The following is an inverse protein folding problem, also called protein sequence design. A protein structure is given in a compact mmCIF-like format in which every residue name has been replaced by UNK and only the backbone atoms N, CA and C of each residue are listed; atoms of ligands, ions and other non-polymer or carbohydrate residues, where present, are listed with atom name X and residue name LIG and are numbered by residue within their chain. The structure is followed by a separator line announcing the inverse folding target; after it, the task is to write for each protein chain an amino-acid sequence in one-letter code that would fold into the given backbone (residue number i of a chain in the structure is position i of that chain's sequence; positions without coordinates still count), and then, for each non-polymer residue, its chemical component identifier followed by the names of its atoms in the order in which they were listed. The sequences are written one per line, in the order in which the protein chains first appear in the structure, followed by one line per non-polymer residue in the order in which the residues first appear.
data_IF_297997750594
#
_entry.id   IF_297997750594
#
_cell.length_a   1.000
_cell.length_b   1.000
_cell.length_c   1.000
_cell.angle_alpha   90.00
_cell.angle_beta   90.00
_cell.angle_gamma   90.00
#
_symmetry.space_group_name_H-M   'P 1'
#
loop_
_entity.id
_entity.type
_entity.pdbx_description
1 polymer ?
#
# COMPACT_ATOMS: atom_id res chain seq x y z
N UNK A 1 -23.54 67.73 44.72
CA UNK A 1 -23.08 67.80 43.59
C UNK A 1 -23.04 66.09 43.24
N UNK A 2 -24.36 65.74 42.50
CA UNK A 2 -24.07 64.22 42.09
C UNK A 2 -23.80 64.09 40.97
N UNK A 3 -23.05 63.20 40.54
CA UNK A 3 -22.66 62.82 39.32
C UNK A 3 -23.84 61.67 38.37
N UNK A 4 -24.23 62.01 37.21
CA UNK A 4 -25.48 61.45 36.73
C UNK A 4 -24.35 59.88 35.95
N UNK A 5 -25.27 59.17 36.26
CA UNK A 5 -25.03 57.52 35.85
C UNK A 5 -25.72 57.77 34.41
N UNK A 6 -24.83 57.30 33.35
CA UNK A 6 -25.95 57.12 31.59
C UNK A 6 -25.85 55.94 31.75
N UNK A 7 -26.50 55.21 31.82
CA UNK A 7 -27.18 53.51 31.31
C UNK A 7 -26.83 53.52 29.81
N UNK A 8 -25.69 52.85 28.88
CA UNK A 8 -25.56 52.56 27.86
C UNK A 8 -26.54 51.04 27.61
N UNK A 9 -27.72 50.97 27.39
CA UNK A 9 -28.12 49.81 26.76
C UNK A 9 -27.90 49.92 25.42
N UNK A 10 -27.13 48.89 24.70
CA UNK A 10 -27.07 48.47 23.62
C UNK A 10 -26.85 47.14 23.23
N UNK A 11 -28.08 46.44 23.23
CA UNK A 11 -28.00 45.22 22.73
C UNK A 11 -27.61 44.94 21.04
N UNK A 12 -26.68 44.53 21.33
CA UNK A 12 -25.92 44.28 20.08
C UNK A 12 -26.32 42.87 19.52
N UNK A 13 -27.17 42.76 18.69
CA UNK A 13 -27.68 41.06 17.97
C UNK A 13 -26.80 40.77 16.67
N UNK A 14 -25.78 40.29 17.08
CA UNK A 14 -24.91 39.94 15.82
C UNK A 14 -24.95 38.54 15.46
N UNK A 15 -25.07 38.18 13.95
CA UNK A 15 -25.31 37.04 13.87
C UNK A 15 -24.22 36.21 14.68
N UNK A 16 -24.91 34.67 15.05
CA UNK A 16 -23.73 33.86 15.22
C UNK A 16 -22.94 33.55 14.67
N UNK A 17 -21.83 33.48 14.62
CA UNK A 17 -20.77 33.07 13.07
C UNK A 17 -20.79 31.81 13.54
N UNK A 18 -21.32 30.81 12.77
CA UNK A 18 -20.73 29.65 12.96
C UNK A 18 -19.65 29.14 13.24
N UNK A 19 -19.01 28.13 14.01
CA UNK A 19 -17.49 27.85 13.61
C UNK A 19 -17.18 27.43 12.58
N UNK A 20 -15.81 28.40 12.16
CA UNK A 20 -15.21 28.09 11.00
C UNK A 20 -14.32 27.01 11.67
N UNK A 21 -14.87 25.48 10.82
CA UNK A 21 -14.73 24.36 10.97
C UNK A 21 -13.17 24.29 10.36
N UNK A 22 -12.02 24.56 11.30
CA UNK A 22 -11.16 24.73 9.85
C UNK A 22 -11.28 23.30 10.01
N UNK A 23 -10.59 22.86 8.23
CA UNK A 23 -10.37 21.96 7.43
C UNK A 23 -8.90 21.69 7.71
N UNK A 24 -8.61 20.99 8.92
CA UNK A 24 -7.36 20.39 9.03
C UNK A 24 -6.80 19.33 7.90
N UNK A 25 -5.91 19.48 7.28
CA UNK A 25 -5.10 18.70 6.59
C UNK A 25 -6.16 17.20 6.50
N UNK A 26 -5.96 16.60 5.98
CA UNK A 26 -6.32 14.81 6.38
C UNK A 26 -5.37 14.23 6.07
N UNK A 27 -4.78 13.78 7.30
CA UNK A 27 -3.38 13.16 7.49
C UNK A 27 -3.26 11.70 6.22
N UNK A 28 -2.27 11.67 5.72
CA UNK A 28 -1.43 10.99 4.37
C UNK A 28 -0.57 10.25 5.52
N UNK A 29 -0.85 8.73 4.73
CA UNK A 29 0.84 8.04 5.53
C UNK A 29 1.30 7.27 4.43
N UNK A 30 2.28 6.99 4.43
CA UNK A 30 3.11 6.54 3.56
C UNK A 30 3.35 5.42 3.75
N UNK A 31 2.85 3.83 2.95
CA UNK A 31 3.07 3.17 3.23
C UNK A 31 4.31 2.25 2.50
N UNK A 32 5.09 3.13 1.80
CA UNK A 32 6.34 2.58 1.19
C UNK A 32 7.51 2.27 1.87
N UNK A 33 8.21 0.89 1.90
CA UNK A 33 9.42 0.86 2.15
C UNK A 33 9.89 1.35 1.40
N UNK A 34 11.14 2.46 1.83
CA UNK A 34 12.44 2.51 1.24
C UNK A 34 13.36 1.50 0.95
N UNK A 35 13.79 1.89 -0.60
CA UNK A 35 14.77 0.70 -1.30
C UNK A 35 15.92 1.28 -0.30
N UNK A 36 17.13 0.18 -0.11
CA UNK A 36 17.94 -0.17 0.86
C UNK A 36 19.32 -1.14 -0.39
N UNK A 37 20.68 -0.97 -1.10
CA UNK A 37 21.05 -1.93 -1.20
C UNK A 37 20.86 -2.91 -0.44
N UNK A 38 20.87 -3.34 0.62
CA UNK A 38 21.20 -3.85 1.63
C UNK A 38 19.89 -4.71 2.16
N UNK A 39 18.85 -4.05 1.76
CA UNK A 39 17.18 -4.25 1.94
C UNK A 39 16.86 -6.19 1.78
N UNK A 40 15.79 -6.26 2.67
CA UNK A 40 15.83 -7.65 2.13
C UNK A 40 15.04 -7.97 1.03
N UNK A 41 15.28 -9.09 0.30
CA UNK A 41 14.38 -9.56 -1.19
C UNK A 41 13.87 -11.34 -1.17
N UNK A 42 12.77 -10.98 -1.91
CA UNK A 42 12.30 -12.52 -2.57
C UNK A 42 13.60 -13.49 -2.68
N UNK A 43 13.69 -14.57 -2.15
CA UNK A 43 14.97 -15.67 -2.68
C UNK A 43 14.46 -15.94 -4.36
N UNK A 44 16.25 -15.25 -4.85
CA UNK A 44 15.77 -15.69 -6.37
C UNK A 44 15.84 -14.34 -7.18
N UNK A 45 15.02 -13.07 -6.53
CA UNK A 45 15.03 -12.25 -7.13
C UNK A 45 16.66 -11.24 -7.45
N UNK A 46 16.48 -10.17 -8.34
CA UNK A 46 17.43 -9.12 -7.99
C UNK A 46 17.12 -8.31 -6.70
N UNK A 47 18.81 -8.58 -6.29
CA UNK A 47 18.92 -7.46 -5.08
C UNK A 47 18.86 -6.05 -5.40
N UNK A 48 18.56 -5.16 -4.94
CA UNK A 48 18.67 -3.80 -4.87
C UNK A 48 20.15 -3.03 -5.15
N UNK A 49 20.55 -2.33 -6.19
CA UNK A 49 22.22 -1.65 -5.82
C UNK A 49 21.59 -0.10 -6.55
N UNK A 50 21.79 0.53 -5.51
CA UNK A 50 21.48 2.25 -5.38
C UNK A 50 23.12 2.91 -5.26
N UNK A 51 23.70 3.40 -6.48
CA UNK A 51 24.80 4.01 -7.03
C UNK A 51 24.96 5.44 -7.18
N UNK A 52 26.10 5.80 -7.17
CA UNK A 52 26.56 7.24 -7.40
C UNK A 52 27.01 7.23 -8.48
N UNK A 53 26.01 7.27 -9.94
CA UNK A 53 26.70 7.53 -11.22
C UNK A 53 27.79 9.11 -11.22
N UNK A 54 27.10 9.71 -11.07
CA UNK A 54 28.10 11.34 -10.61
C UNK A 54 28.16 11.75 -9.54
N UNK A 55 28.91 12.34 -9.11
CA UNK A 55 28.71 13.31 -7.66
C UNK A 55 29.77 14.69 -7.65
N UNK A 56 28.75 15.66 -6.88
CA UNK A 56 29.72 16.70 -6.76
C UNK A 56 30.58 16.74 -5.75
N UNK A 57 30.64 15.57 -4.96
CA UNK A 57 31.92 15.74 -4.13
C UNK A 57 33.21 15.24 -5.13
N UNK A 58 32.90 14.86 -6.06
CA UNK A 58 34.01 14.06 -7.19
C UNK A 58 34.04 15.01 -8.43
N UNK A 59 33.48 16.41 -8.14
CA UNK A 59 33.90 17.34 -9.00
C UNK A 59 32.83 17.37 -10.26
N UNK A 60 32.06 16.07 -10.12
CA UNK A 60 30.78 16.24 -11.43
C UNK A 60 30.62 17.45 -11.55
N UNK A 61 29.49 17.97 -12.65
CA UNK A 61 28.64 18.93 -12.23
C UNK A 61 27.30 19.22 -11.70
N UNK A 62 26.73 17.40 -11.33
CA UNK A 62 25.30 17.52 -10.46
C UNK A 62 26.10 15.86 -10.03
N UNK A 63 25.05 15.77 -8.87
CA UNK A 63 24.70 14.24 -8.30
C UNK A 63 23.91 13.68 -9.13
N UNK A 64 23.75 12.30 -9.97
CA UNK A 64 23.59 11.64 -10.37
C UNK A 64 23.20 10.24 -9.88
N UNK A 65 22.30 9.35 -9.52
CA UNK A 65 21.63 7.91 -8.76
C UNK A 65 21.76 7.27 -10.09
N UNK A 66 22.34 6.23 -9.83
CA UNK A 66 21.96 5.23 -10.76
C UNK A 66 21.13 3.76 -9.75
N UNK A 67 20.31 3.76 -10.52
CA UNK A 67 19.32 2.54 -9.44
C UNK A 67 19.08 1.52 -10.79
N UNK A 68 19.50 0.23 -9.71
CA UNK A 68 19.80 -1.16 -10.64
C UNK A 68 18.57 -2.39 -9.46
N UNK A 69 17.59 -2.76 -10.16
CA UNK A 69 17.03 -3.27 -8.83
C UNK A 69 15.71 -4.18 -10.08
N UNK A 70 14.67 -5.44 -9.35
CA UNK A 70 13.77 -6.32 -9.50
C UNK A 70 12.65 -5.05 -9.65
N UNK A 71 11.60 -5.69 -10.69
CA UNK A 71 10.47 -4.97 -10.59
C UNK A 71 9.77 -5.04 -8.80
N UNK A 72 10.27 -6.24 -8.29
CA UNK A 72 9.14 -6.48 -7.54
C UNK A 72 9.94 -6.60 -6.07
N UNK A 73 10.58 -5.39 -6.12
CA UNK A 73 11.72 -5.06 -5.20
C UNK A 73 11.18 -3.66 -4.16
N UNK A 74 10.97 -4.21 -3.02
CA UNK A 74 10.25 -2.98 -1.90
C UNK A 74 8.49 -3.14 -2.27
N UNK A 75 7.97 -2.03 -1.85
CA UNK A 75 6.89 -2.08 -2.04
C UNK A 75 6.82 -1.48 -3.48
N UNK A 76 5.43 -2.67 -4.12
CA UNK A 76 5.35 -2.73 -5.37
C UNK A 76 4.36 -3.35 -5.97
N UNK A 77 3.68 -3.64 -7.14
CA UNK A 77 2.43 -4.14 -6.97
C UNK A 77 2.88 -5.34 -8.50
N UNK A 78 2.26 -6.33 -8.64
CA UNK A 78 2.41 -7.15 -9.65
C UNK A 78 1.12 -7.13 -10.57
N UNK A 79 1.34 -7.50 -11.73
CA UNK A 79 0.57 -7.69 -12.90
C UNK A 79 0.36 -8.31 -13.69
N UNK A 80 -0.86 -9.00 -14.19
CA UNK A 80 -1.45 -10.17 -14.76
C UNK A 80 -0.11 -10.98 -15.60
N UNK A 81 0.33 -10.14 -16.31
CA UNK A 81 1.60 -10.67 -16.86
C UNK A 81 2.94 -11.25 -16.06
N UNK A 82 2.67 -11.75 -14.34
CA UNK A 82 3.87 -11.73 -13.58
C UNK A 82 3.51 -13.26 -13.34
N UNK A 83 2.85 -14.29 -13.92
CA UNK A 83 2.18 -15.51 -13.85
C UNK A 83 1.85 -15.75 -14.88
N UNK A 84 1.06 -14.96 -15.77
CA UNK A 84 0.33 -15.58 -17.14
C UNK A 84 1.13 -14.93 -18.67
N UNK A 85 1.68 -15.36 -19.22
CA UNK A 85 1.63 -15.34 -20.72
C UNK A 85 0.82 -14.76 -21.65
N UNK A 86 1.48 -13.36 -21.76
CA UNK A 86 0.60 -12.67 -23.05
C UNK A 86 -0.41 -11.44 -22.10
N UNK A 87 -0.50 -11.77 -20.84
CA UNK A 87 -1.67 -10.99 -20.04
C UNK A 87 -1.40 -9.51 -20.00
N UNK A 88 -1.94 -9.06 -19.53
CA UNK A 88 -2.25 -7.48 -19.12
C UNK A 88 -0.91 -7.17 -18.18
N UNK A 89 -0.22 -5.82 -18.77
CA UNK A 89 1.03 -5.86 -18.29
C UNK A 89 1.05 -4.38 -17.08
N UNK A 90 2.19 -4.53 -16.14
CA UNK A 90 2.07 -2.71 -15.14
C UNK A 90 1.72 -1.60 -15.77
N UNK A 91 2.13 -1.41 -17.06
CA UNK A 91 2.19 -0.07 -17.50
C UNK A 91 0.80 0.35 -18.43
N UNK A 92 -0.33 -1.15 -18.31
CA UNK A 92 -1.67 -0.83 -18.52
C UNK A 92 -2.52 -0.83 -17.69
N UNK A 93 -2.33 -1.10 -16.16
CA UNK A 93 -2.88 -1.31 -15.40
C UNK A 93 -3.91 -0.41 -15.04
N UNK A 94 -5.43 -0.25 -15.10
CA UNK A 94 -6.17 0.69 -14.70
C UNK A 94 -6.16 1.21 -13.49
N UNK A 95 -6.01 3.03 -13.80
CA UNK A 95 -5.94 3.82 -12.08
C UNK A 95 -6.99 3.37 -11.38
N UNK A 96 -8.31 3.16 -11.62
CA UNK A 96 -9.42 2.90 -10.96
C UNK A 96 -9.36 1.72 -10.46
N UNK A 97 -8.10 1.05 -10.83
CA UNK A 97 -7.74 -0.58 -9.90
C UNK A 97 -7.14 0.81 -8.82
N UNK A 98 -6.17 1.05 -9.00
CA UNK A 98 -4.71 1.46 -8.05
C UNK A 98 -5.45 2.93 -7.29
N UNK A 99 -6.02 3.61 -7.36
CA UNK A 99 -6.87 4.41 -6.64
C UNK A 99 -8.29 4.45 -6.38
N UNK A 100 -8.14 4.99 -5.56
CA UNK A 100 -10.03 5.06 -4.70
C UNK A 100 -10.17 4.11 -3.30
N UNK A 101 -11.35 4.02 -2.76
CA UNK A 101 -11.43 3.48 -1.72
C UNK A 101 -10.60 2.50 -1.20
N UNK A 102 -10.44 1.72 0.11
CA UNK A 102 -9.57 0.40 0.29
C UNK A 102 -10.05 0.22 2.27
N UNK A 103 -9.86 -0.72 1.98
CA UNK A 103 -10.28 -1.20 3.23
C UNK A 103 -8.44 -1.90 4.09
N UNK A 104 -8.54 -1.61 5.58
CA UNK A 104 -7.18 -1.73 6.06
C UNK A 104 -7.95 -3.47 7.20
N UNK A 105 -7.27 -4.06 6.79
CA UNK A 105 -7.80 -5.35 7.85
C UNK A 105 -6.87 -5.63 8.84
N UNK A 106 -7.13 -5.50 10.18
CA UNK A 106 -6.00 -6.24 10.99
C UNK A 106 -6.16 -7.25 10.87
N UNK A 107 -4.99 -8.07 11.07
CA UNK A 107 -5.60 -9.60 10.81
C UNK A 107 -4.01 -9.94 12.00
N UNK A 108 -4.54 -11.18 13.25
CA UNK A 108 -4.09 -10.88 14.50
C UNK A 108 -2.92 -11.59 14.35
N UNK A 109 -2.12 -11.24 15.26
CA UNK A 109 -0.69 -11.63 14.81
C UNK A 109 -0.76 -13.26 15.04
N UNK A 110 -1.58 -13.79 15.62
CA UNK A 110 -0.98 -15.29 15.90
C UNK A 110 -1.28 -16.10 14.84
N UNK A 111 -2.05 -15.30 13.58
CA UNK A 111 -2.84 -15.90 12.81
C UNK A 111 -1.49 -15.73 11.25
N UNK A 112 -0.91 -16.72 11.09
CA UNK A 112 0.10 -17.32 9.89
C UNK A 112 -1.03 -17.32 8.81
N UNK A 113 -1.89 -17.70 8.42
CA UNK A 113 -2.36 -18.05 6.92
C UNK A 113 -3.59 -16.80 7.36
N UNK A 114 -4.27 -16.21 6.38
CA UNK A 114 -5.64 -15.20 5.87
C UNK A 114 -6.47 -16.46 5.10
N UNK A 115 -7.45 -17.00 5.96
CA UNK A 115 -8.27 -17.92 5.70
C UNK A 115 -9.51 -17.52 5.07
N UNK A 116 -10.43 -17.92 4.77
CA UNK A 116 -11.76 -17.45 3.78
C UNK A 116 -12.62 -17.14 4.98
N UNK A 117 -13.04 -17.90 5.87
CA UNK A 117 -13.65 -17.84 6.60
C UNK A 117 -13.36 -16.53 7.62
N UNK A 118 -12.01 -16.41 7.53
CA UNK A 118 -12.06 -15.10 8.47
C UNK A 118 -12.44 -14.01 7.79
N UNK A 119 -11.63 -13.77 6.47
CA UNK A 119 -12.07 -12.88 5.23
C UNK A 119 -13.56 -12.72 4.94
N UNK A 120 -14.29 -13.67 5.11
CA UNK A 120 -15.37 -13.67 5.15
C UNK A 120 -16.60 -13.46 6.40
N UNK A 121 -15.69 -13.24 7.30
CA UNK A 121 -16.37 -12.11 8.40
C UNK A 121 -15.91 -10.71 8.73
N UNK A 122 -14.58 -10.64 8.31
CA UNK A 122 -14.27 -9.14 8.38
C UNK A 122 -14.59 -8.23 7.18
N UNK A 123 -14.41 -8.66 6.15
CA UNK A 123 -14.47 -7.64 4.98
C UNK A 123 -15.89 -7.34 4.73
N UNK A 124 -15.74 -5.97 4.14
CA UNK A 124 -17.10 -5.17 4.11
C UNK A 124 -17.72 -5.20 2.26
N UNK A 125 -18.44 -5.54 2.57
CA UNK A 125 -19.00 -5.62 0.78
C UNK A 125 -19.26 -4.62 0.25
N UNK A 126 -18.73 -4.30 -0.90
CA UNK A 126 -18.66 -3.05 -1.52
C UNK A 126 -17.66 -2.47 -1.64
N UNK A 127 -16.35 -3.14 -1.04
CA UNK A 127 -15.00 -2.42 -1.34
C UNK A 127 -14.30 -2.90 -2.46
N UNK A 128 -13.97 -1.96 -2.91
CA UNK A 128 -13.07 -3.01 -4.20
C UNK A 128 -11.72 -2.87 -3.91
N UNK A 129 -10.62 -2.61 -2.52
CA UNK A 129 -9.67 -2.80 -2.36
C UNK A 129 -9.63 -2.91 -0.97
N UNK A 130 -8.81 -3.66 -0.46
CA UNK A 130 -8.45 -4.62 0.39
C UNK A 130 -7.22 -4.80 0.97
N UNK A 131 -6.88 -3.82 1.86
CA UNK A 131 -5.52 -4.02 2.13
C UNK A 131 -5.08 -5.56 3.90
N UNK A 132 -4.39 -6.03 3.92
CA UNK A 132 -4.06 -7.08 4.99
C UNK A 132 -3.10 -6.42 5.86
N UNK A 133 -3.16 -6.50 7.01
CA UNK A 133 -2.31 -5.29 7.90
C UNK A 133 -1.80 -7.03 9.01
N UNK A 134 -0.60 -7.28 8.82
CA UNK A 134 -0.60 -8.58 9.59
C UNK A 134 1.06 -8.31 10.18
N UNK A 135 1.11 -9.45 11.37
CA UNK A 135 2.19 -9.07 11.48
C UNK A 135 4.01 -9.23 11.15
N UNK A 136 3.78 -8.91 9.57
CA UNK A 136 5.20 -9.10 8.72
C UNK A 136 5.53 -6.92 8.38
N UNK A 137 4.41 -6.66 9.07
CA UNK A 137 4.69 -5.51 9.36
C UNK A 137 6.09 -5.28 10.16
N UNK A 138 6.08 -5.96 11.00
CA UNK A 138 6.91 -5.75 11.85
C UNK A 138 8.70 -6.00 11.46
N UNK A 139 8.80 -7.24 10.41
CA UNK A 139 9.96 -7.16 9.63
C UNK A 139 10.89 -6.58 9.00
N UNK A 140 9.49 -5.04 8.35
CA UNK A 140 10.79 -4.09 8.26
C UNK A 140 11.38 -3.53 8.85
N UNK A 141 11.65 -3.73 10.38
CA UNK A 141 11.96 -2.74 11.07
C UNK A 141 13.10 -4.19 12.25
N UNK A 142 12.78 -5.19 12.21
CA UNK A 142 13.21 -6.11 13.50
C UNK A 142 14.55 -7.30 12.06
N UNK A 143 13.86 -7.08 10.80
CA UNK A 143 14.62 -7.86 10.00
C UNK A 143 14.49 -7.22 8.63
N UNK A 144 15.06 -6.28 8.72
CA UNK A 144 15.11 -5.06 7.39
C UNK A 144 16.34 -5.71 5.90
N UNK A 145 17.03 -6.40 6.76
CA UNK A 145 18.13 -6.98 6.01
C UNK A 145 17.52 -8.78 5.39
N UNK A 146 16.93 -9.08 6.08
CA UNK A 146 17.04 -10.73 6.27
C UNK A 146 15.47 -10.72 5.57
N UNK A 147 15.11 -11.72 4.92
CA UNK A 147 13.87 -12.33 4.20
C UNK A 147 13.61 -13.29 5.25
N UNK A 148 12.15 -13.17 6.16
CA UNK A 148 11.86 -14.16 6.65
C UNK A 148 10.56 -15.47 5.37
N UNK A 149 10.95 -16.51 5.66
CA UNK A 149 10.22 -17.44 5.07
C UNK A 149 8.74 -18.16 6.32
N UNK A 150 8.51 -17.16 6.90
CA UNK A 150 7.59 -17.62 8.41
C UNK A 150 6.40 -16.29 8.00
N UNK A 151 6.21 -15.30 7.20
CA UNK A 151 4.72 -14.25 6.86
C UNK A 151 4.13 -14.91 6.65
N UNK A 152 3.10 -14.13 7.35
CA UNK A 152 1.31 -14.38 7.09
C UNK A 152 1.38 -13.98 5.57
N UNK A 153 0.67 -14.94 5.03
CA UNK A 153 0.05 -14.98 3.68
C UNK A 153 -1.26 -14.95 3.02
N UNK A 154 -1.95 -15.12 2.03
CA UNK A 154 -3.07 -15.36 2.09
C UNK A 154 -3.52 -16.53 1.21
N UNK A 155 -4.53 -17.58 1.93
CA UNK A 155 -4.84 -18.08 1.77
C UNK A 155 -5.63 -18.77 0.01
N UNK A 156 -5.68 -19.58 -0.40
CA UNK A 156 -6.03 -19.90 -1.84
C UNK A 156 -7.89 -19.40 -2.26
N UNK A 157 -7.83 -20.05 -0.86
CA UNK A 157 -9.61 -20.11 -0.88
C UNK A 157 -10.30 -18.47 -0.69
N UNK A 158 -9.26 -17.66 0.42
CA UNK A 158 -9.26 -16.29 0.72
C UNK A 158 -9.03 -15.52 -0.44
N UNK A 159 -8.54 -15.85 -1.67
CA UNK A 159 -8.04 -15.01 -2.74
C UNK A 159 -9.42 -15.49 -3.45
N UNK A 160 -9.73 -16.64 -3.65
CA UNK A 160 -11.20 -16.81 -4.40
C UNK A 160 -12.47 -16.29 -3.89
N UNK A 161 -12.61 -16.19 -2.65
CA UNK A 161 -13.58 -15.50 -2.08
C UNK A 161 -13.67 -13.95 -2.57
N UNK A 162 -12.22 -13.12 -2.42
CA UNK A 162 -12.02 -11.77 -2.48
C UNK A 162 -12.32 -11.29 -4.25
N UNK A 163 -12.01 -12.63 -5.05
CA UNK A 163 -12.16 -12.58 -6.67
C UNK A 163 -13.83 -12.45 -6.79
N UNK A 164 -14.28 -13.19 -6.11
CA UNK A 164 -15.81 -13.42 -6.24
C UNK A 164 -16.38 -12.18 -5.85
N UNK A 165 -16.11 -11.31 -4.88
CA UNK A 165 -17.07 -10.27 -4.37
C UNK A 165 -16.42 -9.11 -5.06
N UNK A 166 -15.80 -9.08 -6.43
CA UNK A 166 -15.04 -7.99 -6.70
C UNK A 166 -13.98 -6.93 -6.78
N UNK A 167 -13.31 -7.28 -6.27
CA UNK A 167 -12.22 -6.64 -5.41
C UNK A 167 -11.23 -6.75 -6.87
N UNK A 168 -10.75 -5.35 -6.75
CA UNK A 168 -9.87 -4.96 -8.10
C UNK A 168 -8.53 -5.13 -7.37
N UNK A 169 -8.29 -5.04 -5.94
CA UNK A 169 -6.37 -4.73 -5.32
C UNK A 169 -6.77 -5.20 -4.20
N UNK A 170 -5.80 -6.48 -3.86
CA UNK A 170 -5.39 -6.71 -2.60
C UNK A 170 -3.94 -6.73 -2.17
N UNK A 171 -3.64 -6.38 -0.68
CA UNK A 171 -2.68 -5.77 -0.92
C UNK A 171 -1.72 -6.70 0.58
N UNK A 172 -0.80 -6.42 0.42
CA UNK A 172 -0.07 -7.08 2.56
C UNK A 172 1.01 -6.57 2.32
N UNK A 173 1.57 -6.92 3.44
CA UNK A 173 2.36 -6.10 3.91
C UNK A 173 3.93 -7.13 4.05
N UNK A 174 4.54 -7.41 3.42
CA UNK A 174 5.42 -8.13 3.12
C UNK A 174 5.59 -8.10 1.29
N UNK A 175 7.11 -9.07 1.34
CA UNK A 175 7.54 -9.62 0.12
C UNK A 175 6.52 -10.47 -0.82
N UNK A 176 5.55 -11.15 -0.46
CA UNK A 176 4.65 -11.73 -1.13
C UNK A 176 3.42 -12.27 -0.65
N UNK A 177 2.29 -12.21 -1.40
CA UNK A 177 0.88 -12.54 -0.89
C UNK A 177 0.62 -13.85 -0.78
N UNK A 178 1.30 -14.94 -0.73
CA UNK A 178 1.31 -16.11 -1.52
C UNK A 178 2.39 -16.96 -0.15
N UNK A 179 2.01 -17.97 0.42
CA UNK A 179 2.75 -18.95 1.50
C UNK A 179 4.26 -19.38 0.31
N UNK A 180 5.21 -19.17 1.10
CA UNK A 180 6.58 -19.53 1.21
C UNK A 180 7.03 -20.81 0.60
N UNK A 181 7.22 -21.16 -0.60
CA UNK A 181 7.83 -22.08 -1.52
C UNK A 181 6.65 -23.09 -2.17
N UNK A 182 5.13 -22.73 -2.09
CA UNK A 182 4.12 -22.91 -2.69
C UNK A 182 4.42 -23.26 -4.16
N UNK A 183 4.54 -24.15 -4.87
CA UNK A 183 4.38 -24.43 -6.28
C UNK A 183 3.15 -24.14 -6.76
N UNK A 184 3.13 -23.59 -8.37
CA UNK A 184 2.30 -23.54 -9.69
C UNK A 184 1.49 -22.00 -9.08
N UNK A 185 2.14 -21.06 -7.83
CA UNK A 185 1.61 -19.81 -7.90
C UNK A 185 -0.09 -19.57 -7.80
N UNK A 186 -0.86 -20.52 -7.09
CA UNK A 186 -2.23 -20.43 -7.12
C UNK A 186 -2.78 -19.39 -6.59
N UNK A 187 -2.45 -18.52 -5.39
CA UNK A 187 -3.42 -17.58 -4.58
C UNK A 187 -2.54 -16.25 -5.82
N UNK A 188 -1.68 -15.91 -6.65
CA UNK A 188 -1.57 -15.03 -7.27
C UNK A 188 -2.06 -15.76 -8.75
N UNK A 189 -2.40 -16.77 -9.21
CA UNK A 189 -3.28 -16.82 -10.39
C UNK A 189 -4.63 -16.90 -10.01
N UNK A 190 -5.38 -16.80 -9.15
CA UNK A 190 -6.67 -16.59 -8.01
C UNK A 190 -6.53 -15.05 -8.70
N UNK A 191 -6.09 -14.60 -8.13
CA UNK A 191 -6.34 -12.64 -8.22
C UNK A 191 -6.02 -12.43 -9.64
N UNK A 192 -4.41 -12.69 -10.10
CA UNK A 192 -4.33 -12.03 -11.38
C UNK A 192 -5.08 -12.61 -12.28
N UNK A 193 -5.65 -13.74 -12.84
CA UNK A 193 -6.37 -14.15 -13.55
C UNK A 193 -7.60 -13.32 -13.79
N UNK A 194 -7.93 -12.73 -12.64
CA UNK A 194 -9.32 -11.93 -12.74
C UNK A 194 -9.27 -10.64 -13.06
N UNK A 195 -7.67 -9.86 -13.82
CA UNK A 195 -7.26 -8.87 -13.57
C UNK A 195 -7.14 -7.76 -11.70
N UNK A 196 -7.17 -8.85 -11.07
CA UNK A 196 -7.19 -7.59 -9.74
C UNK A 196 -5.45 -7.95 -9.46
N UNK A 197 -5.25 -6.44 -8.93
CA UNK A 197 -4.00 -5.84 -8.51
C UNK A 197 -3.47 -6.64 -7.35
N UNK A 198 -2.16 -7.01 -7.19
CA UNK A 198 -1.74 -7.23 -6.10
C UNK A 198 -0.70 -6.68 -5.99
N UNK A 199 -0.84 -5.63 -4.66
CA UNK A 199 0.35 -4.58 -3.69
C UNK A 199 0.66 -5.96 -2.93
N UNK A 200 2.31 -6.03 -2.98
CA UNK A 200 3.20 -6.57 -1.86
C UNK A 200 4.50 -5.29 -1.59
N UNK A 201 4.99 -5.56 -0.36
CA UNK A 201 5.88 -4.81 0.33
C UNK A 201 5.17 -3.52 0.94
N UNK A 202 4.03 -3.26 1.75
CA UNK A 202 3.59 -2.21 2.17
C UNK A 202 4.23 -2.19 3.58
N UNK A 203 4.12 -1.25 4.29
CA UNK A 203 4.37 -0.98 5.69
C UNK A 203 3.12 -0.28 6.06
N UNK A 204 2.34 -1.40 7.14
CA UNK A 204 1.48 -0.70 7.88
C UNK A 204 1.58 -0.50 9.10
N UNK A 205 2.59 -0.54 9.57
CA UNK A 205 3.24 -0.56 10.65
C UNK A 205 1.83 1.39 10.90
N UNK A 206 1.50 1.46 12.26
CA UNK A 206 0.92 2.30 13.06
C UNK A 206 -0.45 2.60 12.04
N UNK A 207 -0.39 1.51 10.88
CA UNK A 207 -2.03 1.79 10.78
C UNK A 207 -2.95 1.72 11.41
N UNK A 208 -4.56 2.23 11.52
CA UNK A 208 -5.41 1.49 12.32
C UNK A 208 -6.09 1.09 11.26
N UNK A 209 -6.97 -0.30 11.75
CA UNK A 209 -8.22 -0.87 10.70
C UNK A 209 -9.65 0.19 10.77
N UNK A 210 -9.81 0.48 9.26
CA UNK A 210 -10.76 0.91 8.99
C UNK A 210 -10.62 1.58 7.50
N UNK A 211 -11.60 2.26 7.07
CA UNK A 211 -11.68 2.86 5.36
C UNK A 211 -10.33 4.03 5.39
N UNK A 212 -9.98 4.33 4.32
CA UNK A 212 -9.37 4.90 3.31
C UNK A 212 -9.22 5.41 2.22
N UNK A 213 -8.75 6.62 1.22
CA UNK A 213 -8.56 6.52 0.27
C UNK A 213 -7.19 6.26 0.06
N UNK A 214 -7.03 4.79 -1.02
CA UNK A 214 -5.90 4.52 -1.45
C UNK A 214 -5.39 4.80 -2.43
N UNK A 215 -3.67 5.07 -2.74
CA UNK A 215 -3.19 5.93 -3.93
C UNK A 215 -1.82 5.55 -3.99
N UNK A 216 -1.83 4.13 -4.91
CA UNK A 216 -1.09 3.34 -5.11
C UNK A 216 -0.79 3.27 -6.68
N UNK A 217 0.81 3.88 -6.90
CA UNK A 217 1.12 4.40 -8.15
C UNK A 217 2.34 3.40 -8.61
N UNK A 218 2.16 2.40 -9.29
CA UNK A 218 3.47 2.09 -9.76
C UNK A 218 4.33 3.21 -10.74
N UNK A 219 5.55 2.89 -11.34
CA UNK A 219 6.49 3.08 -12.24
C UNK A 219 5.64 2.36 -13.78
N UNK A 220 5.51 3.80 -14.48
CA UNK A 220 5.21 3.41 -16.10
C UNK A 220 6.12 3.03 -16.45
N UNK A 221 6.92 1.58 -16.69
CA UNK A 221 7.76 0.90 -17.53
C UNK A 221 6.99 0.11 -18.28
N UNK A 222 7.66 0.87 -19.49
CA UNK A 222 6.86 -0.25 -20.86
C UNK A 222 7.96 -1.08 -21.44
N UNK A 223 9.37 -1.63 -21.19
CA UNK A 223 9.97 -2.25 -21.73
C UNK A 223 10.00 -3.30 -20.34
N UNK A 224 10.79 -4.67 -20.80
CA UNK A 224 10.92 -5.76 -20.06
C UNK A 224 9.58 -6.45 -20.57
N UNK A 225 9.53 -7.11 -19.24
CA UNK A 225 8.02 -8.32 -19.58
C UNK A 225 6.98 -7.67 -18.95
N UNK A 226 6.92 -6.40 -18.20
CA UNK A 226 5.91 -5.62 -17.65
C UNK A 226 5.04 -6.55 -16.86
N UNK A 227 6.00 -7.35 -15.94
CA UNK A 227 5.51 -8.15 -14.79
C UNK A 227 5.13 -7.78 -13.17
N UNK A 228 5.50 -6.17 -12.71
CA UNK A 228 5.06 -5.80 -11.94
C UNK A 228 6.13 -4.20 -12.08
N UNK A 229 5.99 -3.55 -11.08
CA UNK A 229 6.63 -2.47 -11.17
C UNK A 229 6.88 -1.69 -9.66
N UNK A 230 8.08 -1.18 -8.89
CA UNK A 230 7.93 -0.15 -7.72
C UNK A 230 6.89 0.91 -7.78
N UNK A 231 6.09 0.86 -6.94
CA UNK A 231 5.26 1.56 -6.48
C UNK A 231 5.71 2.62 -5.35
N UNK A 232 5.15 3.92 -4.98
CA UNK A 232 4.90 4.65 -3.93
C UNK A 232 3.13 4.55 -3.65
N UNK A 233 2.82 3.75 -2.39
CA UNK A 233 1.45 3.60 -1.85
C UNK A 233 1.32 4.27 -0.73
N UNK A 234 0.12 5.15 -0.53
CA UNK A 234 -0.01 6.10 0.39
C UNK A 234 -1.54 5.75 0.93
N UNK A 235 -1.91 6.13 1.78
CA UNK A 235 -3.34 6.21 2.41
C UNK A 235 -3.52 7.69 2.94
N UNK A 236 -5.20 8.28 2.61
CA UNK A 236 -5.56 9.33 2.68
C UNK A 236 -6.88 8.80 3.49
N UNK A 237 -6.65 9.55 5.19
CA UNK A 237 -8.35 9.48 5.67
C UNK A 237 -8.78 9.96 4.30
N UNK A 238 -10.23 9.53 5.04
CA UNK A 238 -12.05 9.81 4.41
C UNK A 238 -12.71 10.17 5.38
N UNK A 239 -13.89 11.31 5.39
CA UNK A 239 -14.62 12.00 6.04
C UNK A 239 -15.42 10.96 6.43
#
# INVERSE_FOLDING_TARGET
MTPLVVRIDTLISGPLLSPLTENLPMPIYDLTVPLTNDMASYPGDPGVQITDWSSLARGDSANVTRLNFGAHSGTHVDAPAHFIEGAAKSESLALESLIGEAEVIDVPDSCLSIGKEFVSDVYESGISRVLFKTRNSKFWQEYATEFRQDFTYLELEAAEYLAEQGVKLVGIDYLSIEQFGQKQHPTHLALLSRGIVIVEGLNLTGISAGRYELICLPMRIRSGQGDGAPARAVLRTID
#
